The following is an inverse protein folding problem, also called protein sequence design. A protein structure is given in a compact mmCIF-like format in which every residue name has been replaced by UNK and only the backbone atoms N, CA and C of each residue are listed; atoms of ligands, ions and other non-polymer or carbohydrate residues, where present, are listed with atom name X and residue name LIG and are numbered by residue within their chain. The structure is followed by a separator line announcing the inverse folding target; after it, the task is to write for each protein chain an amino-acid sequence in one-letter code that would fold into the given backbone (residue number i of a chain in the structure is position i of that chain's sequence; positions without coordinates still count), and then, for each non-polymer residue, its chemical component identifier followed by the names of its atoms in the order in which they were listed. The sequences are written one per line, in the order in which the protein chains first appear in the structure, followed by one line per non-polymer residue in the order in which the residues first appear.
data_IF_370886750176
#
_entry.id   IF_370886750176
#
_cell.length_a   1.000
_cell.length_b   1.000
_cell.length_c   1.000
_cell.angle_alpha   90.00
_cell.angle_beta   90.00
_cell.angle_gamma   90.00
#
_symmetry.space_group_name_H-M   'P 1'
#
loop_
_entity.id
_entity.type
_entity.pdbx_description
1 polymer ?
#
# COMPACT_ATOMS: atom_id res chain seq x y z
N UNK A 1 22.73 -12.81 3.94
CA UNK A 1 23.29 -11.51 3.49
C UNK A 1 21.97 -10.91 3.71
N UNK A 2 21.72 -9.90 3.93
CA UNK A 2 20.51 -8.61 3.68
C UNK A 2 20.15 -8.28 1.86
N UNK A 3 19.48 -8.84 1.58
CA UNK A 3 18.94 -8.05 0.44
C UNK A 3 19.21 -6.54 0.05
N UNK A 4 20.13 -6.19 -0.73
CA UNK A 4 20.23 -5.08 -1.32
C UNK A 4 19.16 -4.27 -1.27
N UNK A 5 18.76 -3.26 -0.51
CA UNK A 5 17.43 -2.28 -1.26
C UNK A 5 17.80 -1.26 -1.42
N UNK A 6 18.61 -1.80 -2.42
CA UNK A 6 18.73 -0.52 -3.83
C UNK A 6 17.46 -0.03 -4.83
N UNK A 7 17.11 1.24 -4.21
CA UNK A 7 16.35 1.65 -5.17
C UNK A 7 16.78 2.54 -6.54
N UNK A 8 15.94 1.86 -7.99
CA UNK A 8 16.32 2.78 -8.77
C UNK A 8 15.64 4.10 -8.96
N UNK A 9 16.30 5.31 -8.65
CA UNK A 9 15.82 6.80 -8.88
C UNK A 9 15.06 7.17 -9.62
N UNK A 10 14.90 6.45 -10.63
CA UNK A 10 13.70 7.20 -11.94
C UNK A 10 13.02 6.02 -12.44
N UNK A 11 12.34 5.71 -10.98
CA UNK A 11 10.98 4.26 -11.75
C UNK A 11 9.50 4.91 -11.05
N UNK A 12 9.37 5.90 -10.16
CA UNK A 12 8.38 7.24 -9.88
C UNK A 12 7.23 7.57 -10.79
N UNK A 13 6.73 6.30 -11.84
CA UNK A 13 6.15 6.69 -12.98
C UNK A 13 4.40 6.89 -12.39
N UNK A 14 4.15 6.02 -11.91
CA UNK A 14 2.54 5.82 -11.58
C UNK A 14 1.97 7.09 -10.43
N UNK A 15 1.28 7.91 -10.50
CA UNK A 15 0.18 9.21 -9.73
C UNK A 15 -0.65 8.12 -8.73
N UNK A 16 -0.50 8.24 -8.01
CA UNK A 16 -1.22 7.40 -6.90
C UNK A 16 -1.26 8.38 -5.97
N UNK A 17 -2.80 8.23 -5.33
CA UNK A 17 -3.54 9.22 -4.26
C UNK A 17 -2.95 8.74 -2.63
N UNK A 18 -2.65 9.30 -1.85
CA UNK A 18 -2.94 9.02 -0.16
C UNK A 18 -3.65 9.30 0.26
N UNK A 19 -4.60 8.26 0.52
CA UNK A 19 -6.32 8.86 1.19
C UNK A 19 -6.18 8.34 2.83
N UNK A 20 -6.97 8.89 3.64
CA UNK A 20 -7.55 8.63 5.04
C UNK A 20 -8.80 7.83 4.79
N UNK A 21 -8.71 6.97 5.50
CA UNK A 21 -10.04 6.32 5.86
C UNK A 21 -11.00 6.70 6.96
N UNK A 22 -11.67 8.09 6.73
CA UNK A 22 -12.81 8.27 7.67
C UNK A 22 -13.58 7.07 7.46
N UNK A 23 -14.79 6.96 9.10
CA UNK A 23 -15.12 6.20 9.92
C UNK A 23 -15.87 7.54 10.57
N UNK A 24 -17.63 6.84 9.76
CA UNK A 24 -18.34 7.30 10.22
C UNK A 24 -19.61 6.76 10.82
N UNK A 25 -20.74 6.62 11.83
CA UNK A 25 -21.73 6.06 12.12
C UNK A 25 -22.79 6.45 10.96
N UNK A 26 -23.01 5.45 10.70
CA UNK A 26 -24.26 4.96 9.49
C UNK A 26 -25.26 5.76 10.03
N UNK A 27 -25.77 7.00 9.62
CA UNK A 27 -26.88 7.38 9.59
C UNK A 27 -28.33 6.42 9.45
N UNK A 28 -28.40 5.48 8.50
CA UNK A 28 -29.70 4.33 8.98
C UNK A 28 -29.06 3.08 8.86
N UNK A 29 -28.49 2.90 9.89
CA UNK A 29 -27.60 1.23 10.17
C UNK A 29 -26.96 1.59 11.49
N UNK A 30 -27.23 0.27 12.19
CA UNK A 30 -26.16 0.20 13.46
C UNK A 30 -24.65 0.37 13.21
N UNK A 31 -24.39 0.19 11.99
CA UNK A 31 -22.79 0.14 11.52
C UNK A 31 -21.65 1.57 10.99
N UNK A 32 -20.75 1.05 10.71
CA UNK A 32 -19.53 2.10 10.95
C UNK A 32 -19.57 2.56 9.18
N UNK A 33 -19.68 3.38 8.67
CA UNK A 33 -19.52 3.79 6.51
C UNK A 33 -17.85 4.13 7.16
N UNK A 34 -17.60 3.01 6.58
CA UNK A 34 -15.71 3.66 5.94
C UNK A 34 -16.04 4.49 4.78
N UNK A 35 -15.19 6.15 4.57
CA UNK A 35 -14.63 6.53 3.44
C UNK A 35 -13.42 6.88 2.95
N UNK A 36 -13.05 6.81 1.77
CA UNK A 36 -12.01 6.98 1.54
C UNK A 36 -11.64 8.90 1.57
N UNK A 37 -10.71 9.35 2.16
CA UNK A 37 -10.62 11.16 1.87
C UNK A 37 -9.36 11.23 1.00
N UNK A 38 -9.17 11.61 -0.15
CA UNK A 38 -8.27 12.04 -0.63
C UNK A 38 -7.62 13.23 0.03
N UNK A 39 -6.34 12.54 0.18
CA UNK A 39 -5.31 14.07 1.30
C UNK A 39 -4.15 14.70 0.09
N UNK A 40 -3.75 13.66 -0.41
CA UNK A 40 -2.38 14.58 -2.01
C UNK A 40 -2.32 13.11 -2.52
N UNK A 41 -1.97 13.78 -3.83
CA UNK A 41 -1.02 12.99 -5.03
C UNK A 41 -0.22 13.03 -4.80
N UNK A 42 0.79 11.41 -5.09
CA UNK A 42 2.19 11.54 -4.74
C UNK A 42 2.70 10.86 -6.31
N UNK A 43 3.96 10.43 -7.28
CA UNK A 43 4.28 9.64 -8.06
C UNK A 43 5.34 8.64 -6.92
N UNK A 44 4.70 7.22 -7.47
CA UNK A 44 4.81 6.14 -6.68
C UNK A 44 5.49 4.98 -7.88
N UNK A 45 6.31 4.05 -7.10
CA UNK A 45 6.30 2.78 -7.98
C UNK A 45 5.92 2.08 -7.27
N UNK A 46 4.76 1.23 -7.98
CA UNK A 46 3.85 0.29 -7.29
C UNK A 46 4.44 -1.47 -8.10
N UNK A 47 5.20 -2.23 -6.86
CA UNK A 47 5.70 -3.09 -7.18
C UNK A 47 4.69 -4.72 -6.95
N UNK A 48 3.87 -6.14 -7.31
CA UNK A 48 3.60 -6.55 -6.69
C UNK A 48 5.05 -7.29 -6.25
N UNK A 49 4.10 -8.13 -4.78
CA UNK A 49 5.25 -8.88 -4.06
C UNK A 49 4.75 -9.94 -4.66
N UNK A 50 5.85 -10.42 -5.35
CA UNK A 50 5.18 -12.26 -5.10
C UNK A 50 5.16 -12.96 -3.82
N UNK A 51 4.55 -14.40 -4.10
CA UNK A 51 4.19 -15.05 -2.97
C UNK A 51 5.46 -15.27 -1.76
N UNK A 52 5.05 -14.82 -0.73
CA UNK A 52 6.27 -14.93 0.45
C UNK A 52 5.94 -16.12 0.93
N UNK A 53 6.16 -17.39 -0.11
CA UNK A 53 6.34 -18.67 0.71
C UNK A 53 7.33 -18.81 1.99
N UNK A 54 7.21 -18.32 3.13
CA UNK A 54 8.49 -18.75 4.07
C UNK A 54 8.09 -20.09 4.15
N UNK A 55 8.73 -21.47 4.01
CA UNK A 55 8.61 -22.12 4.35
C UNK A 55 9.54 -22.23 5.99
N UNK A 56 8.15 -22.49 6.85
CA UNK A 56 8.93 -22.34 8.24
C UNK A 56 9.94 -24.16 8.96
N UNK A 57 11.15 -23.93 8.32
CA UNK A 57 11.51 -24.60 8.82
C UNK A 57 11.20 -25.12 10.47
N UNK A 58 10.60 -26.79 10.46
CA UNK A 58 9.92 -27.53 12.01
C UNK A 58 8.77 -27.15 12.33
N UNK A 59 7.74 -27.48 11.26
CA UNK A 59 6.51 -28.41 12.13
C UNK A 59 5.72 -27.16 12.43
N UNK A 60 5.45 -25.89 12.10
CA UNK A 60 4.89 -24.82 12.48
C UNK A 60 3.98 -24.57 11.31
N UNK A 61 2.79 -24.54 11.06
CA UNK A 61 2.37 -23.12 9.96
C UNK A 61 2.10 -21.69 10.65
N UNK A 62 3.20 -20.78 10.63
CA UNK A 62 3.03 -20.07 11.34
C UNK A 62 2.54 -18.67 10.40
N UNK A 63 1.11 -18.89 10.51
CA UNK A 63 0.27 -17.89 9.53
C UNK A 63 0.64 -16.78 10.07
N UNK A 64 1.76 -16.28 8.70
CA UNK A 64 1.95 -14.58 8.96
C UNK A 64 0.43 -13.68 8.97
N UNK A 65 0.15 -12.95 10.13
CA UNK A 65 -0.97 -12.38 10.44
C UNK A 65 -1.46 -11.25 9.47
N UNK A 66 -0.95 -11.18 8.48
CA UNK A 66 -1.74 -10.15 7.25
C UNK A 66 -0.65 -9.88 5.91
N UNK A 67 -1.36 -10.54 4.58
CA UNK A 67 -0.46 -10.91 3.99
C UNK A 67 0.02 -9.71 2.80
N UNK A 68 1.35 -9.45 2.90
CA UNK A 68 1.95 -8.39 2.14
C UNK A 68 1.50 -8.16 1.00
N UNK A 69 0.89 -7.88 -0.22
CA UNK A 69 1.02 -8.15 -1.46
C UNK A 69 1.75 -7.50 -2.35
N UNK A 70 2.07 -5.89 -1.78
CA UNK A 70 2.28 -5.32 -2.51
C UNK A 70 3.84 -4.10 -1.95
N UNK A 71 4.57 -3.45 -2.65
CA UNK A 71 5.55 -2.77 -2.43
C UNK A 71 5.33 -1.85 -3.00
N UNK A 72 5.23 -0.07 -2.50
CA UNK A 72 4.80 1.00 -2.89
C UNK A 72 6.31 1.80 -2.58
N UNK A 73 6.98 2.02 -3.80
CA UNK A 73 8.16 2.96 -3.41
C UNK A 73 7.60 4.21 -3.83
N UNK A 74 8.07 4.90 -3.17
CA UNK A 74 7.67 7.17 -3.23
C UNK A 74 8.93 8.09 -2.60
N UNK A 75 8.98 8.78 -3.04
CA UNK A 75 9.54 10.45 -2.21
C UNK A 75 9.15 10.05 -0.63
N UNK A 76 9.66 10.77 0.49
CA UNK A 76 9.56 10.28 1.75
C UNK A 76 8.89 10.92 1.95
N UNK A 77 7.62 10.66 2.98
CA UNK A 77 6.41 10.50 3.78
C UNK A 77 6.76 10.38 5.51
N UNK A 78 6.66 11.56 5.47
CA UNK A 78 6.80 11.78 7.28
C UNK A 78 6.06 10.70 8.32
N UNK A 79 4.78 10.58 7.73
CA UNK A 79 4.10 9.12 7.95
C UNK A 79 2.92 9.04 7.42
N UNK A 80 2.66 7.54 7.69
CA UNK A 80 1.78 7.09 6.61
C UNK A 80 1.26 5.76 7.81
N UNK A 81 0.15 6.14 8.58
CA UNK A 81 -0.30 4.78 9.57
C UNK A 81 -1.08 4.54 9.58
N UNK A 82 -1.54 3.27 9.75
CA UNK A 82 -2.55 2.21 9.31
C UNK A 82 -4.07 2.99 9.15
N UNK A 83 -4.53 4.03 9.58
CA UNK A 83 -5.78 4.49 9.20
C UNK A 83 -5.54 5.18 7.70
N UNK A 84 -4.54 5.26 6.90
CA UNK A 84 -4.13 5.83 6.01
C UNK A 84 -4.43 4.62 4.36
N UNK A 85 -4.83 4.52 3.28
CA UNK A 85 -4.47 3.76 2.16
C UNK A 85 -3.64 4.53 1.47
N UNK A 86 -3.02 4.02 -0.16
CA UNK A 86 -3.05 4.75 -0.67
C UNK A 86 -4.10 3.74 -2.11
N UNK A 87 -4.21 4.87 -3.29
CA UNK A 87 -4.66 4.39 -4.59
C UNK A 87 -4.40 4.45 -5.49
N UNK A 88 -4.48 3.92 -6.44
CA UNK A 88 -4.11 4.19 -7.86
C UNK A 88 -5.45 3.63 -8.99
N UNK A 89 -5.26 4.75 -9.51
CA UNK A 89 -6.56 4.91 -10.71
C UNK A 89 -6.43 4.37 -11.98
N UNK A 90 -6.64 3.43 -13.05
CA UNK A 90 -5.90 3.24 -14.17
C UNK A 90 -7.33 3.34 -15.03
N UNK A 91 -7.80 4.41 -15.85
CA UNK A 91 -8.14 4.46 -17.23
C UNK A 91 -7.75 3.12 -17.78
N UNK A 92 -8.55 1.98 -18.29
CA UNK A 92 -8.64 0.75 -19.28
C UNK A 92 -9.10 1.16 -20.56
N UNK A 93 -9.24 0.45 -21.61
CA UNK A 93 -9.00 0.60 -22.96
C UNK A 93 -10.78 0.84 -22.95
N UNK A 94 -11.53 0.17 -22.48
CA UNK A 94 -13.09 0.44 -22.55
C UNK A 94 -13.41 1.80 -22.02
N UNK A 95 -12.75 2.87 -21.60
CA UNK A 95 -12.70 3.71 -21.20
C UNK A 95 -13.53 3.81 -19.47
N UNK A 96 -13.51 2.72 -18.79
CA UNK A 96 -13.76 2.46 -17.62
C UNK A 96 -12.30 3.23 -16.72
N UNK A 97 -12.79 3.02 -15.11
CA UNK A 97 -12.10 3.23 -14.42
C UNK A 97 -11.35 2.28 -13.41
N UNK A 98 -10.80 1.55 -13.23
CA UNK A 98 -10.46 0.76 -12.05
C UNK A 98 -9.83 1.45 -11.14
N UNK A 99 -10.08 1.19 -10.10
CA UNK A 99 -9.19 2.17 -8.47
C UNK A 99 -8.68 0.62 -7.79
N UNK A 100 -7.79 0.58 -7.41
CA UNK A 100 -6.97 -0.60 -6.76
C UNK A 100 -6.82 0.49 -5.39
N UNK A 101 -7.29 0.19 -4.08
CA UNK A 101 -6.94 0.25 -2.57
C UNK A 101 -5.74 -0.77 -1.93
N UNK A 102 -4.60 0.14 -1.50
CA UNK A 102 -3.32 -0.55 -1.21
C UNK A 102 -3.49 -0.65 0.07
N UNK A 103 -3.93 -0.73 1.47
CA UNK A 103 -4.20 -0.74 2.67
C UNK A 103 -2.71 -0.69 3.17
N UNK A 104 -1.78 0.50 3.93
CA UNK A 104 -0.81 0.14 4.59
C UNK A 104 -0.92 -0.50 5.52
N UNK A 105 0.54 -1.15 5.83
CA UNK A 105 0.44 -2.21 6.61
C UNK A 105 2.37 -1.85 7.48
N UNK A 106 3.42 -1.50 6.52
CA UNK A 106 4.52 -0.92 6.86
C UNK A 106 5.25 -0.02 6.08
N UNK A 107 5.67 1.42 6.93
CA UNK A 107 6.41 2.04 6.39
C UNK A 107 7.99 1.83 6.72
N UNK A 108 8.90 1.72 5.98
CA UNK A 108 10.00 1.95 6.08
C UNK A 108 11.20 2.72 5.20
N UNK A 109 12.31 3.17 5.37
CA UNK A 109 12.91 3.89 5.28
C UNK A 109 13.84 3.31 4.74
N UNK A 110 14.58 4.40 3.02
CA UNK A 110 15.44 3.26 2.43
C UNK A 110 16.51 4.29 2.69
N UNK A 111 18.25 3.36 2.85
CA UNK A 111 19.53 4.36 3.20
C UNK A 111 19.16 5.37 4.07
N UNK A 112 18.50 5.00 5.40
CA UNK A 112 18.50 6.36 6.54
C UNK A 112 18.87 7.97 5.89
N UNK A 113 18.86 8.44 4.29
CA UNK A 113 18.81 9.75 4.14
C UNK A 113 17.57 10.54 3.98
N UNK A 114 16.02 10.02 4.47
CA UNK A 114 14.68 10.86 4.62
C UNK A 114 14.25 11.17 3.35
N UNK A 115 14.74 10.32 1.81
CA UNK A 115 14.82 10.80 1.04
C UNK A 115 13.42 9.69 -0.05
N UNK A 116 13.54 8.69 0.42
CA UNK A 116 12.17 7.67 -0.50
C UNK A 116 12.12 6.95 0.78
N UNK A 117 11.10 6.21 1.04
CA UNK A 117 10.58 5.32 1.63
C UNK A 117 10.05 4.13 0.79
N UNK A 118 9.97 2.60 1.34
CA UNK A 118 9.21 1.37 1.07
C UNK A 118 7.90 1.75 1.66
N UNK A 119 6.32 1.83 0.94
CA UNK A 119 4.89 1.53 2.11
C UNK A 119 4.91 -0.24 1.56
N UNK A 120 4.75 -0.89 2.50
CA UNK A 120 4.46 -2.88 2.46
C UNK A 120 2.69 -2.65 2.54
N UNK A 121 2.26 -2.93 1.71
CA UNK A 121 0.76 -2.86 1.22
C UNK A 121 0.19 -3.90 0.98
N UNK A 122 -0.98 -4.21 1.22
CA UNK A 122 -2.10 -5.29 1.03
C UNK A 122 -3.11 -4.82 -0.02
N UNK A 123 -3.84 -5.04 -0.72
CA UNK A 123 -4.71 -4.76 -1.93
C UNK A 123 -6.03 -5.24 -1.33
N UNK A 124 -6.25 -4.36 -1.22
CA UNK A 124 -8.07 -4.34 -0.80
C UNK A 124 -8.55 -5.37 -2.01
N UNK A 125 -9.25 -6.49 -2.44
CA UNK A 125 -9.87 -7.09 -3.40
C UNK A 125 -11.28 -6.72 -2.88
N UNK A 126 -12.41 -5.92 -3.96
CA UNK A 126 -13.44 -5.98 -3.59
C UNK A 126 -14.15 -6.98 -4.33
N UNK A 127 -14.26 -7.71 -3.32
CA UNK A 127 -15.03 -8.76 -3.57
C UNK A 127 -16.68 -8.73 -3.97
#
# INVERSE_FOLDING_TARGET
MPEPQSFPLGRLRWPVQIVQRGQAGDPNTTGVLETLIPIRTVRADVQPVGALTFWGTAGGNEQVDTPVTHRIYMRWQNSLPNAYAITRSTTLDDGTTRTEVFRVRRIKEIDGRKRFVIVECEEEKNS
#
